data_IF_457403372381
#
_entry.id   IF_457403372381
#
_cell.length_a   1.000
_cell.length_b   1.000
_cell.length_c   1.000
_cell.angle_alpha   90.00
_cell.angle_beta   90.00
_cell.angle_gamma   90.00
#
_symmetry.space_group_name_H-M   'P 1'
#
loop_
_entity.id
_entity.type
_entity.pdbx_description
1 polymer ?
#
# COMPACT_ATOMS: atom_id res chain seq x y z
N UNK A 1 -52.89 34.95 64.26
CA UNK A 1 -53.49 35.11 62.92
C UNK A 1 -53.83 33.81 62.39
N UNK A 2 -55.24 33.32 61.85
CA UNK A 2 -54.94 31.79 61.33
C UNK A 2 -55.47 32.16 60.20
N UNK A 3 -55.80 31.28 59.89
CA UNK A 3 -56.44 30.68 58.75
C UNK A 3 -55.69 31.19 56.79
N UNK A 4 -55.44 29.38 56.27
CA UNK A 4 -56.48 28.67 55.37
C UNK A 4 -56.79 29.93 54.13
N UNK A 5 -57.03 28.79 53.02
CA UNK A 5 -56.81 28.03 52.42
C UNK A 5 -56.90 27.83 50.83
N UNK A 6 -56.88 26.36 50.25
CA UNK A 6 -57.21 26.08 48.94
C UNK A 6 -56.59 26.80 47.62
N UNK A 7 -55.38 26.44 46.93
CA UNK A 7 -56.03 26.16 45.38
C UNK A 7 -55.88 24.33 45.02
N UNK A 8 -56.45 23.87 44.86
CA UNK A 8 -56.40 22.21 43.65
C UNK A 8 -54.65 22.08 43.44
N UNK A 9 -54.27 21.28 43.81
CA UNK A 9 -53.09 21.01 42.66
C UNK A 9 -53.58 19.74 41.97
N UNK A 10 -53.70 19.91 41.02
CA UNK A 10 -54.00 18.87 40.11
C UNK A 10 -52.95 17.60 39.63
N UNK A 11 -53.29 16.67 40.17
CA UNK A 11 -52.67 15.13 40.06
C UNK A 11 -52.59 15.14 38.10
N UNK A 12 -51.27 15.44 38.08
CA UNK A 12 -50.70 14.85 36.72
C UNK A 12 -50.18 13.93 36.70
N UNK A 13 -50.97 12.81 36.56
CA UNK A 13 -50.25 11.25 36.36
C UNK A 13 -49.14 11.50 35.17
N UNK A 14 -48.50 10.46 36.05
CA UNK A 14 -46.86 10.15 35.62
C UNK A 14 -47.39 8.97 34.69
N UNK A 15 -47.50 9.31 33.42
CA UNK A 15 -47.66 8.24 32.59
C UNK A 15 -46.29 7.74 31.83
N UNK A 16 -46.64 6.46 32.96
CA UNK A 16 -45.05 5.76 32.38
C UNK A 16 -45.29 4.82 31.89
N UNK A 17 -45.42 5.17 30.07
CA UNK A 17 -45.24 4.00 28.89
C UNK A 17 -43.19 4.48 28.60
N UNK A 18 -43.22 2.93 29.09
CA UNK A 18 -41.34 2.75 29.19
C UNK A 18 -41.18 3.20 27.15
N UNK A 19 -40.47 4.65 27.30
CA UNK A 19 -40.48 5.12 26.10
C UNK A 19 -39.52 3.56 25.13
N UNK A 20 -40.39 3.66 24.27
CA UNK A 20 -40.02 2.49 23.25
C UNK A 20 -38.56 3.02 22.51
N UNK A 21 -37.52 1.90 23.09
CA UNK A 21 -36.09 2.29 22.55
C UNK A 21 -36.12 2.08 20.88
N UNK A 22 -35.71 3.42 20.57
CA UNK A 22 -35.52 3.63 19.00
C UNK A 22 -34.62 2.35 18.52
N UNK A 23 -34.55 2.05 17.25
CA UNK A 23 -34.22 1.43 16.26
C UNK A 23 -32.59 1.21 16.35
N UNK A 24 -32.09 2.17 16.65
CA UNK A 24 -30.40 2.62 16.88
C UNK A 24 -30.33 1.93 18.20
N UNK A 25 -30.58 2.40 19.26
CA UNK A 25 -30.67 1.92 20.43
C UNK A 25 -30.36 0.13 20.62
N UNK A 26 -31.73 -0.10 20.12
CA UNK A 26 -31.70 -1.59 20.22
C UNK A 26 -30.11 -2.30 19.02
N UNK A 27 -30.12 -1.65 18.44
CA UNK A 27 -29.01 -1.94 17.22
C UNK A 27 -27.89 -1.75 18.05
N UNK A 28 -27.62 -0.90 18.99
CA UNK A 28 -26.25 -0.34 19.91
C UNK A 28 -26.24 -1.37 21.41
N UNK A 29 -27.28 -1.98 22.16
CA UNK A 29 -27.57 -2.94 22.92
C UNK A 29 -26.97 -4.28 22.59
N UNK A 30 -27.59 -4.82 21.06
CA UNK A 30 -27.52 -6.25 20.63
C UNK A 30 -25.98 -6.02 20.06
N UNK A 31 -25.45 -4.90 19.76
CA UNK A 31 -24.18 -4.74 19.43
C UNK A 31 -23.23 -5.25 20.47
N UNK A 32 -23.69 -4.12 21.67
CA UNK A 32 -22.56 -4.87 23.56
C UNK A 32 -22.56 -5.96 23.68
N UNK A 33 -24.19 -6.97 23.58
CA UNK A 33 -24.39 -8.18 24.20
C UNK A 33 -23.36 -9.07 23.18
N UNK A 34 -23.33 -8.73 22.14
CA UNK A 34 -22.28 -9.52 21.14
C UNK A 34 -21.22 -9.34 21.32
N UNK A 35 -20.34 -8.47 21.37
CA UNK A 35 -19.29 -7.76 22.31
C UNK A 35 -18.78 -8.01 23.46
N UNK A 36 -19.71 -8.63 24.54
CA UNK A 36 -19.85 -9.56 25.50
C UNK A 36 -19.70 -11.14 25.49
N UNK A 37 -20.24 -11.50 24.46
CA UNK A 37 -20.52 -12.89 24.25
C UNK A 37 -21.84 -13.35 24.70
N UNK A 38 -22.59 -12.44 25.12
CA UNK A 38 -24.04 -12.61 25.25
C UNK A 38 -25.08 -12.89 24.48
N UNK A 39 -24.69 -13.98 23.39
CA UNK A 39 -25.70 -14.87 22.45
C UNK A 39 -27.15 -14.26 22.82
N UNK A 40 -27.27 -14.96 23.47
CA UNK A 40 -29.14 -14.95 23.69
C UNK A 40 -29.84 -13.79 24.61
N UNK A 41 -29.04 -12.77 25.20
CA UNK A 41 -29.30 -11.65 25.24
C UNK A 41 -29.64 -11.17 23.68
N UNK A 42 -28.18 -10.76 22.96
CA UNK A 42 -27.89 -10.23 22.28
C UNK A 42 -29.36 -10.67 21.06
N UNK A 43 -29.86 -12.16 20.95
CA UNK A 43 -31.33 -12.18 20.13
C UNK A 43 -32.05 -11.81 20.26
N UNK A 44 -32.29 -11.93 22.19
CA UNK A 44 -34.01 -11.17 22.48
C UNK A 44 -33.86 -9.90 22.35
N UNK A 45 -32.80 -8.88 22.06
CA UNK A 45 -32.98 -7.51 21.58
C UNK A 45 -33.21 -7.23 20.26
N UNK A 46 -32.94 -8.26 19.54
CA UNK A 46 -32.55 -8.32 17.97
C UNK A 46 -33.90 -8.39 17.79
N UNK A 47 -34.46 -9.56 18.20
CA UNK A 47 -35.94 -9.86 18.15
C UNK A 47 -37.35 -8.39 18.36
N UNK A 48 -36.69 -7.74 19.72
CA UNK A 48 -37.55 -7.08 20.00
C UNK A 48 -37.59 -5.65 19.43
N UNK A 49 -36.45 -5.60 18.84
CA UNK A 49 -36.34 -4.63 18.07
C UNK A 49 -36.69 -4.68 16.29
N UNK A 50 -36.61 -5.94 16.17
CA UNK A 50 -36.86 -6.26 14.85
C UNK A 50 -38.98 -6.02 15.09
N UNK A 51 -39.55 -6.85 16.04
CA UNK A 51 -40.42 -6.88 16.37
C UNK A 51 -41.55 -5.59 15.71
N UNK A 52 -41.04 -4.38 16.10
CA UNK A 52 -41.35 -2.94 15.99
C UNK A 52 -40.99 -2.42 14.56
N UNK A 53 -39.48 -2.86 13.61
CA UNK A 53 -39.33 -3.01 12.55
C UNK A 53 -38.56 -4.06 11.75
N UNK A 54 -39.46 -4.69 11.00
CA UNK A 54 -39.02 -6.01 10.59
C UNK A 54 -38.22 -6.04 9.44
N UNK A 55 -37.86 -4.81 8.67
CA UNK A 55 -37.70 -4.17 7.64
C UNK A 55 -36.00 -3.45 8.04
N UNK A 56 -35.76 -3.63 9.46
CA UNK A 56 -34.47 -3.24 10.25
C UNK A 56 -33.05 -3.46 9.69
N UNK A 57 -32.42 -3.16 8.35
CA UNK A 57 -30.96 -3.88 8.11
C UNK A 57 -30.13 -4.52 8.60
N UNK A 58 -29.57 -3.28 9.87
CA UNK A 58 -29.04 -3.47 10.97
C UNK A 58 -29.24 -4.72 11.88
N UNK A 59 -30.28 -4.86 12.47
CA UNK A 59 -30.70 -5.77 13.41
C UNK A 59 -31.02 -7.10 12.64
N UNK A 60 -31.61 -7.17 11.54
CA UNK A 60 -31.44 -8.20 10.86
C UNK A 60 -29.86 -8.79 10.39
N UNK A 61 -28.73 -8.17 10.06
CA UNK A 61 -27.47 -7.86 10.00
C UNK A 61 -26.86 -8.86 11.56
N UNK A 62 -26.93 -8.25 12.56
CA UNK A 62 -26.90 -8.89 13.97
C UNK A 62 -27.54 -9.69 14.28
N UNK A 63 -28.58 -10.28 13.92
CA UNK A 63 -29.23 -11.35 14.10
C UNK A 63 -28.56 -12.91 13.25
N UNK A 64 -28.39 -12.60 11.94
CA UNK A 64 -27.06 -12.99 11.26
C UNK A 64 -26.04 -13.84 11.93
N UNK A 65 -25.66 -12.69 12.62
CA UNK A 65 -23.96 -12.75 12.99
C UNK A 65 -24.53 -13.56 14.58
N UNK A 66 -25.26 -13.38 15.23
CA UNK A 66 -25.40 -13.91 16.19
C UNK A 66 -26.09 -15.69 15.98
N UNK A 67 -26.57 -16.18 14.91
CA UNK A 67 -26.94 -17.15 14.04
C UNK A 67 -25.82 -18.09 14.01
N UNK A 68 -24.66 -17.36 13.30
CA UNK A 68 -23.54 -17.87 12.83
C UNK A 68 -22.68 -18.19 13.98
N UNK A 69 -22.43 -18.02 14.84
CA UNK A 69 -21.54 -18.04 16.59
C UNK A 69 -22.68 -18.76 16.99
N UNK A 70 -23.71 -19.75 16.71
CA UNK A 70 -24.19 -20.67 17.12
C UNK A 70 -24.47 -21.83 16.22
N UNK A 71 -23.93 -21.33 15.56
CA UNK A 71 -23.24 -22.45 14.09
C UNK A 71 -24.38 -22.68 13.50
N UNK A 72 -25.86 -22.30 13.15
CA UNK A 72 -27.00 -22.37 12.97
C UNK A 72 -26.90 -21.27 11.40
N UNK A 73 -26.19 -22.13 10.37
CA UNK A 73 -25.77 -21.61 9.07
C UNK A 73 -26.97 -21.28 8.22
N UNK A 74 -28.04 -21.98 8.69
CA UNK A 74 -29.26 -22.02 7.61
C UNK A 74 -30.26 -20.61 8.12
N UNK A 75 -30.33 -20.37 9.48
CA UNK A 75 -30.81 -18.89 10.22
C UNK A 75 -30.42 -17.61 9.81
N UNK A 76 -28.54 -17.92 9.76
CA UNK A 76 -27.71 -16.83 9.22
C UNK A 76 -27.97 -16.61 8.08
N UNK A 77 -27.83 -17.74 6.95
CA UNK A 77 -27.91 -17.31 5.58
C UNK A 77 -29.36 -16.50 5.25
N UNK A 78 -30.54 -16.73 6.08
CA UNK A 78 -31.95 -16.39 6.04
C UNK A 78 -31.93 -14.98 6.62
N UNK A 79 -31.24 -14.73 7.35
CA UNK A 79 -31.11 -13.31 8.05
C UNK A 79 -30.20 -12.38 7.77
N UNK A 80 -29.26 -12.90 7.29
CA UNK A 80 -28.33 -12.04 6.22
C UNK A 80 -28.63 -11.74 4.66
N UNK A 81 -29.80 -12.79 3.90
CA UNK A 81 -30.93 -12.61 2.83
C UNK A 81 -31.83 -11.16 2.56
N UNK A 82 -32.32 -11.45 4.00
CA UNK A 82 -33.35 -10.62 4.56
C UNK A 82 -32.39 -9.28 4.20
N UNK A 83 -31.53 -8.90 5.57
CA UNK A 83 -30.34 -7.86 5.59
C UNK A 83 -29.79 -7.10 4.54
N UNK A 84 -29.73 -7.83 3.36
CA UNK A 84 -29.06 -7.79 2.27
C UNK A 84 -30.18 -7.26 0.95
N UNK A 85 -31.43 -7.81 1.41
CA UNK A 85 -32.84 -7.44 0.69
C UNK A 85 -33.10 -5.40 0.68
N UNK A 86 -32.88 -5.53 2.12
CA UNK A 86 -33.31 -4.13 2.64
C UNK A 86 -32.03 -2.88 2.68
N UNK A 87 -30.81 -2.96 2.62
CA UNK A 87 -29.32 -2.88 2.16
C UNK A 87 -28.88 -3.37 2.28
N UNK A 88 -28.35 -3.11 0.82
CA UNK A 88 -26.85 -3.82 0.23
C UNK A 88 -25.51 -3.08 0.83
N UNK A 89 -25.03 -3.96 1.68
CA UNK A 89 -23.54 -3.34 2.39
C UNK A 89 -22.57 -4.52 2.17
N UNK A 90 -21.66 -4.36 2.26
CA UNK A 90 -20.43 -5.26 2.10
C UNK A 90 -20.19 -6.02 3.37
N UNK A 91 -20.30 -5.14 4.67
CA UNK A 91 -20.09 -6.47 5.96
C UNK A 91 -21.09 -7.07 6.21
N UNK A 92 -22.83 -7.02 4.95
CA UNK A 92 -23.66 -8.01 5.16
C UNK A 92 -23.12 -9.04 4.43
N UNK A 93 -23.20 -8.79 3.17
CA UNK A 93 -22.18 -10.25 2.06
C UNK A 93 -21.29 -10.59 2.71
N UNK A 94 -20.21 -10.05 3.17
CA UNK A 94 -19.20 -10.75 4.17
C UNK A 94 -19.72 -11.74 4.70
N UNK A 95 -20.91 -11.09 6.06
CA UNK A 95 -21.72 -12.23 6.76
C UNK A 95 -22.53 -13.24 5.59
N UNK A 96 -23.03 -12.94 4.99
CA UNK A 96 -23.76 -13.62 4.08
C UNK A 96 -22.49 -15.07 3.69
N UNK A 97 -21.62 -14.89 3.02
CA UNK A 97 -20.25 -15.48 2.38
C UNK A 97 -20.04 -16.53 3.80
N UNK A 98 -20.05 -15.86 4.91
CA UNK A 98 -19.30 -16.71 6.00
C UNK A 98 -20.59 -17.78 6.29
N UNK A 99 -21.70 -17.63 6.01
CA UNK A 99 -22.47 -18.43 6.70
C UNK A 99 -22.99 -19.31 5.22
N UNK A 100 -22.70 -19.17 4.37
CA UNK A 100 -22.62 -20.26 3.13
C UNK A 100 -21.38 -21.09 3.20
N UNK A 101 -20.60 -20.82 3.41
CA UNK A 101 -19.23 -21.63 3.31
C UNK A 101 -18.96 -22.25 4.91
N UNK A 102 -19.78 -21.81 6.03
CA UNK A 102 -20.14 -22.74 6.85
C UNK A 102 -21.57 -23.80 6.58
N UNK A 103 -22.20 -23.85 5.49
CA UNK A 103 -22.99 -24.76 5.61
C UNK A 103 -22.18 -25.63 4.05
N UNK A 104 -21.10 -25.09 3.74
CA UNK A 104 -20.44 -26.28 2.61
C UNK A 104 -20.98 -25.33 1.46
N UNK A 105 -21.54 -24.43 1.28
CA UNK A 105 -22.34 -23.85 -0.65
C UNK A 105 -20.94 -23.08 -0.73
N UNK A 106 -19.27 -23.81 -1.35
CA UNK A 106 -18.49 -23.23 -1.39
C UNK A 106 -18.40 -22.14 -2.26
N UNK A 107 -18.95 -22.43 -3.66
CA UNK A 107 -18.88 -21.52 -4.76
C UNK A 107 -19.91 -20.03 -4.47
N UNK A 108 -21.17 -20.52 -3.62
CA UNK A 108 -21.46 -18.73 -3.66
C UNK A 108 -21.12 -18.73 -2.53
N UNK A 109 -20.53 -19.26 -1.52
CA UNK A 109 -19.59 -18.08 -0.53
C UNK A 109 -18.52 -16.90 -1.00
N UNK A 110 -17.32 -17.83 -2.01
CA UNK A 110 -16.81 -17.30 -2.83
C UNK A 110 -17.38 -15.71 -3.67
N UNK A 111 -18.43 -16.16 -4.50
CA UNK A 111 -19.43 -14.84 -5.21
C UNK A 111 -19.88 -13.88 -4.23
N UNK A 112 -20.27 -14.27 -2.63
CA UNK A 112 -20.60 -13.63 -1.74
C UNK A 112 -19.38 -12.34 -1.47
N UNK A 113 -18.16 -13.18 -1.40
CA UNK A 113 -16.85 -12.53 -0.79
C UNK A 113 -16.50 -11.31 -1.81
N UNK A 114 -16.40 -11.88 -3.33
CA UNK A 114 -15.76 -11.13 -4.27
C UNK A 114 -17.07 -9.78 -4.57
N UNK A 115 -18.33 -10.03 -4.33
CA UNK A 115 -18.76 -8.65 -4.31
C UNK A 115 -18.91 -7.97 -3.42
N UNK A 116 -18.34 -8.41 -1.97
CA UNK A 116 -18.08 -8.01 -0.51
C UNK A 116 -17.09 -6.74 -0.90
N UNK A 117 -16.17 -7.28 -1.66
CA UNK A 117 -14.40 -6.61 -1.86
C UNK A 117 -15.01 -5.36 -2.83
N UNK A 118 -15.63 -5.75 -3.47
CA UNK A 118 -16.08 -4.61 -4.70
C UNK A 118 -17.03 -3.95 -4.04
N UNK A 119 -17.58 -3.59 -3.03
CA UNK A 119 -18.48 -3.09 -2.73
C UNK A 119 -17.48 -2.26 -1.18
N UNK A 120 -17.04 -2.87 -0.60
CA UNK A 120 -16.48 -1.97 0.19
C UNK A 120 -14.40 -2.92 0.10
N UNK A 121 -13.52 -2.27 -0.43
CA UNK A 121 -12.39 -2.82 -0.80
C UNK A 121 -11.19 -2.14 -0.26
N UNK A 122 -11.89 -1.53 0.65
CA UNK A 122 -10.77 -0.88 2.18
C UNK A 122 -10.68 -1.92 3.54
N UNK A 123 -11.91 -2.41 3.49
CA UNK A 123 -12.44 -3.27 5.08
C UNK A 123 -11.44 -4.32 5.06
N UNK A 124 -9.93 -4.37 6.08
CA UNK A 124 -9.48 -5.74 5.61
C UNK A 124 -9.83 -6.90 6.03
N UNK A 125 -10.97 -6.82 7.11
CA UNK A 125 -11.66 -7.81 7.82
C UNK A 125 -12.33 -8.84 6.40
N UNK A 126 -13.01 -8.17 5.32
CA UNK A 126 -13.67 -8.49 4.22
C UNK A 126 -12.54 -9.63 3.39
N UNK A 127 -11.28 -8.85 3.27
CA UNK A 127 -10.24 -9.46 2.78
C UNK A 127 -9.97 -10.60 3.10
N UNK A 128 -10.01 -10.93 4.59
CA UNK A 128 -9.18 -12.10 5.55
C UNK A 128 -10.05 -13.05 5.34
N UNK A 129 -11.75 -12.59 5.16
CA UNK A 129 -12.78 -13.79 5.53
C UNK A 129 -12.57 -14.36 3.85
N UNK A 130 -12.34 -13.23 2.90
CA UNK A 130 -12.62 -13.74 1.27
C UNK A 130 -10.78 -14.93 1.59
N UNK A 131 -10.08 -14.71 1.68
CA UNK A 131 -8.75 -15.33 1.95
C UNK A 131 -8.76 -16.66 2.56
N UNK A 132 -9.47 -16.69 3.85
CA UNK A 132 -9.99 -17.50 4.29
C UNK A 132 -11.18 -18.60 3.49
N UNK A 133 -12.00 -18.21 3.08
CA UNK A 133 -12.90 -18.67 2.01
C UNK A 133 -12.03 -19.31 0.75
N UNK A 134 -11.12 -18.80 0.31
CA UNK A 134 -10.24 -18.97 -0.81
C UNK A 134 -9.29 -20.23 -0.71
N UNK A 135 -8.83 -20.53 0.65
CA UNK A 135 -8.21 -21.02 1.44
C UNK A 135 -9.17 -23.09 1.47
N UNK A 136 -10.36 -22.60 1.92
CA UNK A 136 -11.07 -24.08 1.53
C UNK A 136 -11.45 -24.09 0.73
N UNK A 137 -11.91 -23.72 -0.03
CA UNK A 137 -11.91 -23.93 -1.60
C UNK A 137 -10.53 -24.62 -2.17
N UNK A 138 -9.03 -24.37 -1.37
CA UNK A 138 -7.98 -24.55 -2.41
C UNK A 138 -7.56 -24.05 -3.24
N UNK A 139 -7.77 -22.47 -3.21
CA UNK A 139 -7.34 -21.56 -4.37
C UNK A 139 -6.62 -20.31 -2.95
N UNK A 140 -4.96 -21.30 -3.33
CA UNK A 140 -3.88 -20.59 -2.30
C UNK A 140 -3.51 -19.91 -2.52
N UNK A 141 -3.30 -19.20 -3.73
CA UNK A 141 -2.26 -18.34 -4.45
C UNK A 141 -3.22 -16.91 -4.21
N UNK A 142 -4.87 -16.86 -4.68
CA UNK A 142 -5.92 -16.44 -4.58
C UNK A 142 -5.84 -15.38 -3.36
N UNK A 143 -6.04 -16.46 -2.25
CA UNK A 143 -6.04 -16.46 -1.12
C UNK A 143 -4.91 -15.89 -0.34
N UNK A 144 -3.58 -16.11 -1.10
CA UNK A 144 -2.41 -14.58 -0.36
C UNK A 144 -2.15 -13.70 -0.51
N UNK A 145 -3.01 -13.09 -2.17
CA UNK A 145 -3.28 -12.37 -2.32
C UNK A 145 -3.89 -11.36 -1.44
N UNK A 146 -5.43 -11.94 -1.08
CA UNK A 146 -6.09 -11.57 -0.12
C UNK A 146 -5.73 -11.19 1.01
N UNK A 147 -4.70 -11.56 1.73
CA UNK A 147 -4.12 -11.55 2.80
C UNK A 147 -3.07 -10.52 3.20
N UNK A 148 -2.24 -10.13 1.87
CA UNK A 148 -1.74 -8.94 1.42
C UNK A 148 -2.60 -8.01 1.82
N UNK A 149 -3.42 -7.79 0.66
CA UNK A 149 -4.13 -6.78 0.73
C UNK A 149 -5.28 -6.32 2.03
N UNK A 150 -5.45 -7.37 2.82
CA UNK A 150 -6.02 -6.85 4.04
C UNK A 150 -4.96 -6.35 5.13
N UNK A 151 -3.66 -7.15 4.79
CA UNK A 151 -2.55 -6.25 6.04
C UNK A 151 -1.93 -4.92 5.60
N UNK A 152 -1.98 -5.08 4.22
CA UNK A 152 -1.67 -3.16 3.78
C UNK A 152 -2.78 -2.44 4.06
N UNK A 153 -3.96 -2.86 4.26
CA UNK A 153 -5.26 -1.50 4.50
C UNK A 153 -5.41 -1.76 6.50
N UNK A 154 -4.54 -2.75 7.05
CA UNK A 154 -4.70 -2.91 8.07
C UNK A 154 -3.37 -2.15 8.91
N UNK A 155 -1.77 -2.04 8.25
CA UNK A 155 -0.64 -2.03 8.96
C UNK A 155 -0.62 -0.67 8.30
N UNK A 156 -1.25 0.17 7.17
CA UNK A 156 -0.70 1.32 6.30
C UNK A 156 -2.36 2.07 6.18
N UNK A 157 -2.90 2.39 6.97
CA UNK A 157 -4.41 3.31 7.17
C UNK A 157 -4.22 4.09 5.99
N UNK A 158 -3.40 4.86 5.87
CA UNK A 158 -3.14 5.94 4.93
C UNK A 158 -3.84 5.57 3.43
N UNK A 159 -3.79 4.22 3.08
CA UNK A 159 -3.94 3.84 1.72
C UNK A 159 -5.77 3.38 1.34
N UNK A 160 -6.48 3.06 2.93
CA UNK A 160 -7.99 3.30 2.68
C UNK A 160 -8.28 4.83 2.88
N UNK A 161 -7.31 5.94 3.75
CA UNK A 161 -7.92 6.75 4.61
C UNK A 161 -8.16 7.68 2.82
N UNK A 162 -7.21 7.70 2.23
CA UNK A 162 -7.12 8.79 0.98
C UNK A 162 -8.13 8.16 -0.19
N UNK A 163 -8.39 6.84 -0.43
CA UNK A 163 -9.05 6.36 -1.38
C UNK A 163 -10.78 7.33 -0.93
N UNK A 164 -10.86 7.53 0.09
CA UNK A 164 -12.01 8.64 1.20
C UNK A 164 -12.18 9.74 0.41
N UNK A 165 -10.64 10.46 -0.17
CA UNK A 165 -10.71 11.64 -0.14
C UNK A 165 -9.99 12.33 -1.60
N UNK A 166 -10.61 13.29 -1.91
CA UNK A 166 -9.87 13.60 -3.41
C UNK A 166 -7.84 13.98 -3.59
N UNK A 167 -7.85 13.13 -4.73
CA UNK A 167 -6.39 13.16 -4.74
C UNK A 167 -5.59 14.28 -4.18
N UNK A 168 -6.04 15.44 -4.47
CA UNK A 168 -5.04 16.23 -4.01
C UNK A 168 -4.44 16.95 -2.46
N UNK A 169 -5.55 16.07 -1.68
CA UNK A 169 -5.58 15.92 -0.47
C UNK A 169 -4.65 14.72 0.25
N UNK A 170 -3.95 13.95 -0.90
CA UNK A 170 -3.91 12.33 -0.66
C UNK A 170 -2.35 12.59 0.51
N UNK A 171 -1.12 13.66 0.13
CA UNK A 171 -0.17 13.81 0.63
C UNK A 171 -0.12 14.62 2.16
N UNK A 172 -1.12 15.13 2.25
CA UNK A 172 -1.56 15.96 3.47
C UNK A 172 -1.90 14.66 4.85
N UNK A 173 -2.63 13.89 3.78
CA UNK A 173 -3.08 12.65 5.02
C UNK A 173 -1.78 11.80 5.51
N UNK A 174 -0.91 11.55 4.56
CA UNK A 174 0.05 10.93 4.98
C UNK A 174 0.89 11.58 6.22
N UNK A 175 0.75 12.82 6.37
CA UNK A 175 2.04 13.60 7.66
C UNK A 175 1.89 12.70 9.15
N UNK A 176 1.17 12.41 9.51
CA UNK A 176 0.82 11.50 10.48
C UNK A 176 1.23 10.12 10.48
N UNK A 177 1.52 9.55 9.29
CA UNK A 177 2.36 8.46 9.17
C UNK A 177 3.83 8.74 9.26
N UNK A 178 4.33 9.67 8.75
CA UNK A 178 5.80 10.22 8.80
C UNK A 178 6.22 11.13 9.55
N UNK A 179 6.42 10.69 10.72
CA UNK A 179 7.42 11.79 11.58
C UNK A 179 8.87 11.27 11.25
N UNK A 180 9.38 9.98 10.71
CA UNK A 180 10.65 10.13 10.34
C UNK A 180 11.35 11.01 9.45
N UNK A 181 10.54 11.89 8.76
CA UNK A 181 11.14 12.69 7.17
C UNK A 181 11.84 13.73 7.36
N UNK A 182 12.50 14.18 8.95
CA UNK A 182 13.49 14.93 9.57
C UNK A 182 14.77 14.67 8.74
N UNK A 183 15.02 15.50 7.69
CA UNK A 183 16.58 15.53 7.02
C UNK A 183 17.05 15.98 8.58
N UNK A 184 18.26 15.09 9.04
CA UNK A 184 19.29 14.92 9.93
C UNK A 184 20.14 16.29 8.88
N UNK A 185 20.23 17.71 9.18
CA UNK A 185 21.11 18.26 8.04
C UNK A 185 22.63 17.77 8.46
N UNK A 186 22.97 16.61 7.72
CA UNK A 186 24.38 16.41 8.43
C UNK A 186 25.23 17.10 7.64
N UNK A 187 25.70 18.51 8.03
CA UNK A 187 26.48 19.57 7.21
C UNK A 187 28.19 18.58 7.57
N UNK A 188 28.98 18.36 6.37
CA UNK A 188 30.33 17.75 6.19
C UNK A 188 30.33 16.58 6.08
N UNK A 189 29.11 15.48 6.13
CA UNK A 189 29.22 13.97 6.52
C UNK A 189 28.93 13.49 5.03
N UNK A 190 30.09 12.21 4.76
CA UNK A 190 29.94 11.99 2.99
C UNK A 190 28.66 11.06 4.04
N UNK A 191 27.75 11.41 2.27
CA UNK A 191 26.49 10.49 2.35
C UNK A 191 26.25 8.97 2.18
N UNK A 192 25.49 8.60 2.59
CA UNK A 192 25.28 7.10 2.20
C UNK A 192 25.27 6.75 0.91
N UNK A 193 25.88 5.81 -0.03
CA UNK A 193 26.44 5.37 -0.93
C UNK A 193 25.34 4.73 -1.59
N UNK A 194 24.64 5.51 -3.16
CA UNK A 194 23.83 5.13 -4.05
C UNK A 194 24.21 3.83 -4.90
N UNK A 195 23.16 2.69 -5.06
CA UNK A 195 23.49 1.58 -5.97
C UNK A 195 22.44 1.33 -6.69
N UNK A 196 22.94 1.72 -8.29
CA UNK A 196 21.85 1.54 -9.58
C UNK A 196 22.39 0.40 -10.10
N UNK A 197 21.38 -0.35 -10.81
CA UNK A 197 21.74 -1.26 -12.24
C UNK A 197 21.16 -0.94 -13.59
N UNK A 198 21.87 -1.09 -14.38
CA UNK A 198 21.33 -0.96 -15.62
C UNK A 198 22.57 -1.34 -16.85
N UNK A 199 21.37 -2.14 -17.30
CA UNK A 199 22.38 -3.74 -18.49
C UNK A 199 21.33 -3.86 -19.98
N UNK A 200 22.09 -4.28 -20.77
CA UNK A 200 21.50 -4.53 -22.45
C UNK A 200 20.26 -3.40 -22.75
N UNK A 201 21.00 -2.36 -22.38
CA UNK A 201 19.73 -1.38 -23.71
C UNK A 201 20.94 0.30 -23.28
N UNK A 202 21.04 1.17 -24.11
CA UNK A 202 21.74 2.70 -24.36
C UNK A 202 21.21 3.30 -23.37
N UNK A 203 22.04 3.65 -22.29
CA UNK A 203 21.57 4.68 -21.11
C UNK A 203 20.60 5.74 -21.85
N UNK A 204 19.35 5.21 -21.25
CA UNK A 204 18.16 6.60 -21.28
C UNK A 204 18.69 8.07 -20.56
N UNK A 205 17.70 8.76 -21.61
CA UNK A 205 18.22 10.46 -20.95
C UNK A 205 17.51 9.80 -19.39
N UNK A 206 16.48 9.71 -18.87
CA UNK A 206 15.92 9.67 -17.80
C UNK A 206 17.27 8.74 -16.83
N UNK A 207 17.52 7.94 -17.61
CA UNK A 207 18.63 7.18 -16.51
C UNK A 207 19.78 8.25 -16.22
N UNK A 208 20.05 8.97 -17.23
CA UNK A 208 21.35 9.90 -17.26
C UNK A 208 20.88 11.23 -16.18
N UNK A 209 19.49 11.60 -16.16
CA UNK A 209 19.09 12.63 -15.52
C UNK A 209 19.21 11.89 -14.08
N UNK A 210 18.48 10.76 -13.57
CA UNK A 210 18.71 10.10 -12.49
C UNK A 210 19.45 10.20 -12.01
N UNK A 211 20.99 9.36 -12.31
CA UNK A 211 22.24 9.58 -12.31
C UNK A 211 22.65 10.40 -11.32
N UNK A 212 22.43 11.79 -12.21
CA UNK A 212 23.00 13.25 -12.06
C UNK A 212 22.29 13.37 -11.13
N UNK A 213 21.34 13.67 -10.72
CA UNK A 213 20.68 14.31 -9.69
C UNK A 213 21.17 13.54 -8.33
N UNK A 214 21.54 12.16 -8.12
CA UNK A 214 21.91 11.60 -7.19
C UNK A 214 23.43 11.94 -6.40
N UNK A 215 24.31 12.64 -7.81
CA UNK A 215 25.57 12.76 -7.85
C UNK A 215 25.65 14.70 -7.38
N UNK A 216 23.99 15.01 -7.50
CA UNK A 216 24.08 16.36 -6.99
C UNK A 216 23.41 16.62 -6.02
N UNK A 217 22.52 15.68 -4.99
CA UNK A 217 22.45 15.40 -3.59
C UNK A 217 23.87 15.09 -3.21
N UNK A 218 25.06 14.90 -3.45
CA UNK A 218 26.24 14.72 -2.88
C UNK A 218 26.38 13.12 -2.19
N UNK A 219 25.51 12.27 -3.02
CA UNK A 219 25.72 10.82 -2.96
C UNK A 219 26.92 10.58 -3.57
N UNK A 220 27.71 8.79 -2.99
CA UNK A 220 28.14 8.57 -3.85
C UNK A 220 27.33 7.43 -4.64
N UNK A 221 28.26 7.14 -6.15
CA UNK A 221 26.71 6.66 -6.46
C UNK A 221 27.77 5.43 -7.29
N UNK A 222 26.96 4.30 -7.61
CA UNK A 222 27.58 3.04 -7.91
C UNK A 222 27.02 2.20 -9.14
N UNK A 223 27.24 2.16 -10.03
CA UNK A 223 26.23 2.34 -11.22
C UNK A 223 26.79 0.22 -11.71
N UNK A 224 25.97 -0.70 -11.19
CA UNK A 224 26.00 -2.04 -11.72
C UNK A 224 25.77 -2.09 -12.74
N UNK A 225 26.62 -3.19 -13.79
CA UNK A 225 26.45 -3.41 -15.20
C UNK A 225 26.96 -4.70 -15.34
N UNK A 226 26.21 -5.68 -16.57
CA UNK A 226 27.04 -6.60 -17.29
C UNK A 226 27.58 -6.39 -18.73
N UNK A 227 27.13 -4.99 -19.35
CA UNK A 227 27.90 -4.49 -20.32
C UNK A 227 29.59 -3.95 -20.01
N UNK A 228 30.01 -3.56 -21.00
CA UNK A 228 31.48 -3.18 -21.40
C UNK A 228 31.64 -2.01 -20.40
N UNK A 229 32.35 -2.31 -19.05
CA UNK A 229 32.53 -1.09 -18.15
C UNK A 229 33.76 0.17 -18.25
N UNK A 230 34.23 -0.05 -19.52
CA UNK A 230 34.62 1.37 -19.91
C UNK A 230 33.84 2.19 -21.37
N UNK A 231 33.00 1.02 -21.76
CA UNK A 231 32.06 1.56 -22.84
C UNK A 231 30.99 2.52 -21.96
N UNK A 232 30.30 1.79 -20.46
CA UNK A 232 29.45 2.08 -19.62
C UNK A 232 29.61 3.89 -18.71
N UNK A 233 30.97 3.28 -18.90
CA UNK A 233 31.54 4.72 -17.86
C UNK A 233 32.30 5.83 -18.76
N UNK A 234 31.62 5.93 -19.74
CA UNK A 234 31.80 7.06 -20.97
C UNK A 234 30.65 7.46 -21.07
N UNK A 235 29.17 6.55 -20.87
CA UNK A 235 28.20 7.26 -20.49
C UNK A 235 27.71 7.97 -19.97
N UNK A 236 27.99 7.42 -18.89
CA UNK A 236 27.28 8.10 -16.97
C UNK A 236 27.71 9.81 -17.23
N UNK A 237 27.07 10.09 -16.13
CA UNK A 237 27.35 11.16 -16.11
C UNK A 237 28.47 11.16 -15.24
N UNK A 238 29.75 12.51 -14.65
CA UNK A 238 30.86 12.52 -13.73
C UNK A 238 30.73 12.21 -12.80
N UNK A 239 31.00 11.37 -12.15
CA UNK A 239 31.20 10.94 -10.27
C UNK A 239 30.44 9.70 -10.30
N UNK A 240 30.07 8.96 -11.15
CA UNK A 240 29.13 8.11 -11.22
C UNK A 240 30.54 6.48 -11.27
N UNK A 241 30.84 5.53 -10.79
CA UNK A 241 31.32 4.70 -10.92
C UNK A 241 30.90 3.49 -11.42
N UNK A 242 31.17 3.15 -12.33
CA UNK A 242 30.52 1.96 -13.12
C UNK A 242 31.47 0.69 -12.65
N UNK A 243 30.81 -0.22 -12.26
CA UNK A 243 31.43 -1.83 -11.37
C UNK A 243 30.59 -2.97 -12.29
N UNK A 244 31.40 -4.49 -12.50
CA UNK A 244 31.07 -5.37 -12.99
C UNK A 244 29.94 -6.13 -12.19
N UNK A 245 28.90 -5.89 -12.59
CA UNK A 245 27.77 -6.48 -11.80
C UNK A 245 28.17 -8.08 -11.32
N UNK A 246 28.75 -8.47 -12.11
CA UNK A 246 29.27 -10.30 -11.66
C UNK A 246 30.02 -10.22 -10.72
N UNK A 247 30.67 -9.13 -9.78
CA UNK A 247 30.75 -9.49 -8.74
C UNK A 247 30.13 -9.16 -7.70
N UNK A 248 29.02 -8.70 -7.49
CA UNK A 248 27.83 -9.01 -6.90
C UNK A 248 26.85 -10.10 -7.33
N UNK A 249 26.32 -10.55 -8.11
CA UNK A 249 25.66 -11.74 -8.65
C UNK A 249 26.14 -12.13 -9.51
N UNK A 250 26.27 -13.58 -9.94
CA UNK A 250 27.20 -14.33 -10.61
C UNK A 250 26.16 -14.17 -12.39
N UNK A 251 27.54 -14.27 -13.33
CA UNK A 251 26.79 -13.99 -14.66
C UNK A 251 25.79 -14.93 -14.80
N UNK A 252 25.87 -16.57 -14.28
CA UNK A 252 24.91 -17.21 -14.96
C UNK A 252 23.20 -17.37 -14.01
N UNK A 253 23.27 -16.24 -13.21
CA UNK A 253 22.26 -16.32 -12.42
C UNK A 253 21.44 -14.92 -13.50
N UNK A 254 22.34 -13.83 -13.85
CA UNK A 254 22.05 -12.94 -15.10
C UNK A 254 21.43 -13.61 -15.94
N UNK A 255 22.07 -14.59 -16.61
CA UNK A 255 21.71 -15.21 -17.70
C UNK A 255 20.15 -15.87 -17.74
N UNK A 256 20.19 -16.87 -16.53
CA UNK A 256 19.03 -17.45 -16.21
C UNK A 256 18.05 -16.27 -16.44
N UNK A 257 18.19 -15.41 -15.71
CA UNK A 257 17.01 -14.89 -15.80
C UNK A 257 16.68 -13.90 -17.08
N UNK A 258 17.46 -13.48 -17.71
CA UNK A 258 17.07 -13.01 -18.85
C UNK A 258 16.53 -14.43 -19.60
N UNK A 259 17.23 -15.20 -19.60
CA UNK A 259 16.25 -16.50 -20.69
C UNK A 259 14.85 -16.96 -19.74
N UNK A 260 14.46 -16.75 -19.29
CA UNK A 260 13.37 -17.22 -18.17
C UNK A 260 12.32 -16.12 -18.01
N UNK A 261 12.86 -14.71 -17.69
CA UNK A 261 12.17 -13.56 -17.26
C UNK A 261 12.67 -11.66 -18.36
N UNK A 262 12.25 -11.19 -17.89
CA UNK A 262 12.22 -9.89 -18.22
C UNK A 262 13.89 -9.57 -17.29
N UNK A 263 14.57 -8.44 -17.74
CA UNK A 263 15.62 -7.90 -16.76
C UNK A 263 15.67 -6.93 -15.78
N UNK A 264 13.58 -6.62 -15.27
CA UNK A 264 13.33 -5.73 -14.46
C UNK A 264 13.74 -7.03 -13.15
N UNK A 265 13.56 -8.14 -13.15
CA UNK A 265 13.05 -9.06 -12.37
C UNK A 265 14.56 -9.81 -11.96
N UNK A 266 15.81 -9.90 -12.59
CA UNK A 266 17.27 -9.57 -12.51
C UNK A 266 17.47 -8.38 -11.50
N UNK A 267 17.28 -7.22 -11.51
CA UNK A 267 17.07 -6.16 -10.85
C UNK A 267 16.33 -6.00 -9.32
N UNK A 268 15.25 -6.65 -9.49
CA UNK A 268 14.78 -6.85 -7.96
C UNK A 268 15.65 -7.99 -7.39
N UNK A 269 15.94 -8.78 -7.72
CA UNK A 269 17.33 -9.23 -6.98
C UNK A 269 18.18 -9.05 -6.63
N UNK A 270 18.82 -8.39 -7.76
CA UNK A 270 20.38 -7.89 -7.64
C UNK A 270 20.57 -6.44 -6.59
N UNK A 271 19.21 -5.61 -6.28
CA UNK A 271 18.82 -4.37 -5.37
C UNK A 271 19.24 -5.79 -3.82
N UNK A 272 18.62 -6.57 -3.79
CA UNK A 272 18.43 -7.04 -2.09
C UNK A 272 20.70 -7.40 -1.88
N UNK A 273 20.80 -7.81 -3.23
CA UNK A 273 22.03 -8.49 -2.89
C UNK A 273 23.15 -7.40 -2.68
N UNK A 274 23.05 -6.66 -3.33
CA UNK A 274 23.65 -5.02 -3.15
C UNK A 274 23.73 -4.62 -1.62
N UNK A 275 22.58 -4.22 -1.51
CA UNK A 275 22.05 -3.79 -0.07
C UNK A 275 22.62 -5.01 0.81
N UNK A 276 22.43 -5.72 0.72
CA UNK A 276 23.22 -6.94 1.40
C UNK A 276 24.59 -6.76 1.61
N UNK A 277 25.64 -6.86 0.97
CA UNK A 277 26.66 -6.81 0.59
C UNK A 277 27.20 -5.72 1.55
N UNK A 278 26.59 -4.24 0.49
CA UNK A 278 27.35 -2.97 1.20
C UNK A 278 26.46 -2.04 1.58
N UNK A 279 24.99 -2.11 1.70
CA UNK A 279 24.31 -1.44 2.87
C UNK A 279 23.99 -0.37 1.94
N UNK A 280 23.65 0.69 2.46
CA UNK A 280 23.23 2.06 1.75
C UNK A 280 21.97 2.29 1.45
N UNK A 281 21.74 2.67 0.13
CA UNK A 281 20.20 2.70 -0.60
C UNK A 281 20.67 2.29 -2.03
N UNK A 282 19.77 1.98 -2.34
CA UNK A 282 19.27 1.53 -3.79
C UNK A 282 18.34 1.87 -4.58
N UNK A 283 18.57 2.78 -5.80
CA UNK A 283 17.52 3.58 -6.15
C UNK A 283 17.54 3.05 -7.80
N UNK A 284 16.35 3.19 -8.58
CA UNK A 284 16.06 2.50 -9.97
C UNK A 284 16.33 3.95 -10.60
N UNK A 285 16.91 3.80 -12.02
CA UNK A 285 17.74 4.89 -12.35
C UNK A 285 16.45 5.29 -13.60
N UNK A 286 14.94 5.99 -12.91
CA UNK A 286 14.43 6.40 -13.47
C UNK A 286 13.62 7.21 -12.11
N UNK A 287 14.84 7.50 -10.93
CA UNK A 287 13.79 7.87 -9.90
C UNK A 287 14.89 9.46 -9.73
N UNK A 288 14.29 10.70 -10.43
CA UNK A 288 15.36 12.03 -10.12
C UNK A 288 14.78 12.29 -8.69
N UNK A 289 16.19 12.67 -7.60
CA UNK A 289 16.20 12.94 -6.49
C UNK A 289 16.00 14.83 -6.44
N UNK A 290 15.03 15.29 -6.19
CA UNK A 290 15.06 16.61 -5.40
C UNK A 290 15.78 17.37 -3.91
N UNK A 291 15.94 16.07 -3.33
CA UNK A 291 16.44 15.84 -1.86
C UNK A 291 17.46 14.87 -1.57
N UNK A 292 18.58 15.61 -0.68
CA UNK A 292 19.35 14.46 -0.05
C UNK A 292 18.81 13.24 0.76
N UNK A 293 19.31 11.72 0.51
CA UNK A 293 18.74 10.96 1.43
C UNK A 293 18.74 10.98 2.80
N UNK A 294 18.86 11.92 3.13
CA UNK A 294 19.11 12.26 5.08
C UNK A 294 17.89 11.47 5.83
N UNK A 295 17.45 10.35 5.83
CA UNK A 295 16.83 8.92 6.38
C UNK A 295 17.29 8.89 8.22
N UNK A 296 16.80 8.86 8.90
CA UNK A 296 17.31 8.36 10.41
C UNK A 296 17.23 7.25 10.48
N UNK A 297 15.88 6.33 9.83
CA UNK A 297 15.86 4.82 9.86
C UNK A 297 16.60 3.97 9.34
N UNK A 298 17.48 3.03 10.28
CA UNK A 298 18.24 1.95 8.96
C UNK A 298 17.78 1.47 7.73
N UNK A 299 16.76 1.17 7.92
CA UNK A 299 16.27 0.73 6.99
C UNK A 299 14.79 2.37 6.22
N UNK A 300 14.84 1.65 5.22
CA UNK A 300 13.77 1.96 4.50
C UNK A 300 12.55 1.58 2.94
N UNK A 301 11.62 1.56 2.94
CA UNK A 301 11.04 1.00 2.03
C UNK A 301 9.67 1.51 1.71
N UNK A 302 9.92 2.39 -0.08
CA UNK A 302 8.74 3.19 -0.34
C UNK A 302 7.52 1.95 -0.80
N UNK A 303 6.17 2.98 -1.06
CA UNK A 303 4.91 1.94 -1.23
C UNK A 303 4.69 2.88 -2.38
N UNK A 304 3.66 2.77 -3.31
CA UNK A 304 2.89 3.45 -3.97
C UNK A 304 1.42 3.11 -3.72
N UNK A 305 0.69 4.08 -4.69
CA UNK A 305 -0.85 4.51 -4.61
C UNK A 305 -1.77 3.54 -5.14
N UNK A 306 -1.63 3.40 -5.93
CA UNK A 306 -2.54 2.08 -6.86
C UNK A 306 -1.56 0.92 -7.20
N UNK A 307 -2.25 -0.38 -6.80
CA UNK A 307 -1.57 -1.64 -6.34
C UNK A 307 -1.77 -2.43 -5.49
N UNK A 308 -2.70 -2.31 -4.09
CA UNK A 308 -3.16 -2.56 -3.76
C UNK A 308 -3.56 -4.14 -3.64
N UNK A 309 -4.45 -3.80 -4.72
CA UNK A 309 -5.60 -5.06 -4.55
C UNK A 309 -4.62 -6.21 -5.87
N UNK A 310 -3.49 -5.51 -5.89
CA UNK A 310 -2.38 -6.44 -7.16
C UNK A 310 -1.38 -7.22 -6.13
N UNK A 311 -1.70 -6.79 -4.49
CA UNK A 311 -0.62 -7.16 -3.78
C UNK A 311 0.57 -6.27 -4.04
N UNK A 312 0.46 -5.21 -4.81
CA UNK A 312 1.76 -4.70 -5.29
C UNK A 312 1.53 -3.20 -4.25
N UNK A 313 1.99 -3.30 -3.40
CA UNK A 313 1.83 -2.28 -2.24
C UNK A 313 3.33 -1.33 -2.28
N UNK A 314 4.03 -2.70 -1.63
CA UNK A 314 5.53 -1.85 -1.48
C UNK A 314 6.49 -2.10 -2.73
N UNK A 315 7.12 -1.18 -3.05
CA UNK A 315 7.80 -0.85 -4.21
C UNK A 315 9.61 -0.62 -3.81
N UNK A 316 10.09 -1.62 -4.45
CA UNK A 316 11.34 -1.82 -4.62
C UNK A 316 12.43 -1.00 -5.12
N UNK A 317 11.92 0.20 -5.88
CA UNK A 317 12.89 1.23 -6.70
C UNK A 317 13.50 2.40 -5.79
N UNK A 318 12.88 2.43 -4.33
CA UNK A 318 14.03 3.30 -3.18
C UNK A 318 13.67 1.99 -2.37
N UNK A 319 15.03 2.09 -1.59
CA UNK A 319 15.32 1.40 -0.57
C UNK A 319 16.43 1.34 0.14
N UNK A 320 16.78 1.09 2.03
CA UNK A 320 17.32 1.45 2.56
C UNK A 320 17.56 -0.02 3.54
N UNK A 321 19.52 -0.28 3.39
CA UNK A 321 19.20 -1.20 4.84
C UNK A 321 20.80 -0.73 4.95
N UNK A 322 20.98 -1.10 6.03
CA UNK A 322 22.49 -1.30 6.81
C UNK A 322 23.21 -2.91 5.96
N UNK A 323 24.58 -2.56 6.17
CA UNK A 323 25.31 -3.93 5.68
C UNK A 323 25.20 -4.92 6.14
N UNK A 324 24.51 -5.54 5.69
CA UNK A 324 24.61 -7.71 6.23
C UNK A 324 22.99 -7.52 6.82
N UNK A 325 22.17 -6.83 6.43
CA UNK A 325 20.82 -6.72 6.94
C UNK A 325 20.41 -8.26 6.42
N UNK A 326 20.26 -9.17 7.47
CA UNK A 326 19.26 -10.00 7.24
C UNK A 326 18.01 -10.01 6.52
N UNK A 327 17.22 -8.72 6.74
CA UNK A 327 16.26 -9.09 6.17
C UNK A 327 16.75 -8.49 4.02
N UNK A 328 17.82 -8.34 3.40
CA UNK A 328 17.92 -8.31 2.67
C UNK A 328 18.68 -9.39 2.29
N UNK A 329 19.33 -10.36 3.34
CA UNK A 329 19.67 -11.45 2.90
C UNK A 329 18.32 -12.80 2.61
N UNK A 330 17.26 -12.56 3.51
CA UNK A 330 16.29 -13.55 3.23
C UNK A 330 15.46 -13.12 1.88
N UNK A 331 15.42 -12.06 1.44
CA UNK A 331 14.66 -11.46 0.22
C UNK A 331 15.13 -11.78 -0.63
N UNK A 332 17.04 -11.69 -1.12
CA UNK A 332 17.65 -11.91 -1.54
C UNK A 332 17.62 -13.80 -2.05
N UNK A 333 17.68 -15.02 -0.91
CA UNK A 333 17.67 -15.86 -0.81
C UNK A 333 16.04 -15.97 -1.71
N UNK A 334 15.37 -16.06 -1.18
CA UNK A 334 13.48 -16.11 -0.94
C UNK A 334 13.31 -15.96 -2.55
N UNK A 335 14.00 -14.79 -3.20
CA UNK A 335 14.17 -14.02 -4.62
C UNK A 335 14.86 -15.28 -5.46
N UNK A 336 15.94 -15.64 -4.75
CA UNK A 336 16.39 -16.61 -6.01
C UNK A 336 15.79 -18.39 -5.49
N UNK A 337 15.35 -18.26 -5.01
CA UNK A 337 14.57 -19.83 -4.71
C UNK A 337 13.66 -19.66 -6.11
N UNK A 338 12.74 -18.71 -5.91
CA UNK A 338 11.77 -18.40 -6.82
C UNK A 338 12.09 -18.57 -8.15
N UNK A 339 12.76 -17.41 -8.47
CA UNK A 339 13.79 -17.75 -9.90
C UNK A 339 13.96 -19.12 -10.29
N UNK A 340 14.48 -19.64 -9.61
CA UNK A 340 15.27 -21.10 -9.59
C UNK A 340 14.21 -22.43 -9.80
N UNK A 341 13.34 -22.22 -9.06
CA UNK A 341 12.09 -23.43 -8.64
C UNK A 341 11.03 -23.40 -9.98
N UNK A 342 11.24 -22.08 -10.40
CA UNK A 342 9.78 -22.07 -11.80
C UNK A 342 9.97 -21.90 -12.94
N UNK A 343 9.24 -22.79 -13.92
CA UNK A 343 9.53 -22.48 -15.36
C UNK A 343 9.28 -21.01 -15.84
N UNK A 344 8.55 -20.75 -15.12
CA UNK A 344 8.59 -18.75 -15.44
C UNK A 344 7.71 -18.06 -13.99
N UNK A 345 8.37 -17.42 -14.16
CA UNK A 345 8.51 -16.51 -12.50
C UNK A 345 6.94 -15.00 -13.11
N UNK A 346 5.74 -15.46 -11.90
CA UNK A 346 5.13 -14.32 -12.55
C UNK A 346 5.22 -12.79 -11.98
N UNK A 347 4.74 -12.11 -12.68
CA UNK A 347 5.56 -10.74 -12.28
C UNK A 347 4.99 -10.31 -10.66
N UNK A 348 6.37 -9.58 -10.54
CA UNK A 348 6.34 -9.05 -9.00
C UNK A 348 6.63 -10.66 -8.09
N UNK A 349 6.52 -11.36 -8.53
CA UNK A 349 7.32 -12.76 -7.95
C UNK A 349 8.43 -12.95 -6.90
N UNK A 350 9.20 -12.32 -7.68
CA UNK A 350 10.65 -12.17 -7.28
C UNK A 350 11.02 -10.15 -6.22
N UNK A 351 10.12 -9.90 -6.84
CA UNK A 351 10.00 -7.82 -6.66
C UNK A 351 9.14 -7.55 -5.52
N UNK A 352 7.88 -6.65 -6.03
CA UNK A 352 7.08 -6.05 -5.45
C UNK A 352 6.33 -7.02 -4.57
N UNK A 353 5.73 -8.14 -5.25
CA UNK A 353 5.11 -8.77 -3.81
C UNK A 353 5.34 -9.75 -3.55
N UNK A 354 6.61 -10.52 -3.60
CA UNK A 354 7.67 -10.57 -2.45
C UNK A 354 7.94 -9.65 -1.65
N UNK A 355 7.88 -8.36 -1.45
CA UNK A 355 8.33 -7.79 -1.00
C UNK A 355 7.36 -7.00 0.38
N UNK A 356 6.24 -6.72 -0.85
CA UNK A 356 4.94 -6.65 0.28
C UNK A 356 4.80 -7.74 1.17
N UNK A 357 4.56 -8.97 0.40
CA UNK A 357 4.29 -10.12 1.44
C UNK A 357 5.56 -10.21 2.52
N UNK A 358 6.72 -9.80 2.47
CA UNK A 358 7.63 -9.68 3.46
C UNK A 358 7.53 -8.82 4.48
N UNK A 359 7.47 -7.82 4.06
CA UNK A 359 7.22 -6.66 4.83
C UNK A 359 5.82 -6.32 5.43
N UNK A 360 4.63 -6.75 4.96
CA UNK A 360 3.51 -6.20 5.39
C UNK A 360 2.29 -7.59 6.66
N UNK A 361 3.55 -9.12 6.32
CA UNK A 361 2.91 -9.98 6.74
C UNK A 361 4.40 -10.70 7.93
N UNK A 362 5.13 -9.76 8.32
CA UNK A 362 6.01 -9.59 9.46
C UNK A 362 5.42 -9.19 10.79
N UNK A 363 6.35 -9.34 11.63
CA UNK A 363 5.56 -9.04 13.02
C UNK A 363 6.58 -7.85 13.37
N UNK A 364 7.89 -7.83 12.76
CA UNK A 364 8.35 -6.22 12.81
C UNK A 364 8.09 -5.16 12.75
N UNK A 365 7.99 -4.64 14.16
CA UNK A 365 7.19 -3.06 14.38
C UNK A 365 8.68 -2.55 13.64
N UNK A 366 9.96 -2.31 14.00
CA UNK A 366 10.80 -1.91 13.12
C UNK A 366 10.97 -1.38 11.78
N UNK A 367 11.16 -2.74 11.33
CA UNK A 367 10.70 -3.09 9.62
C UNK A 367 9.29 -2.38 9.43
N UNK A 368 8.43 -2.50 9.91
CA UNK A 368 7.38 -1.87 9.34
C UNK A 368 7.35 -0.12 9.40
N UNK A 369 7.43 0.01 10.65
CA UNK A 369 7.92 1.74 10.91
C UNK A 369 9.06 2.10 9.65
N UNK A 370 9.62 1.52 9.24
CA UNK A 370 10.59 1.93 8.03
C UNK A 370 9.60 2.01 6.65
N UNK A 371 8.76 1.23 6.52
CA UNK A 371 7.90 2.26 5.27
C UNK A 371 7.33 3.25 5.04
N UNK A 372 7.69 3.99 4.18
CA UNK A 372 7.34 5.24 3.88
C UNK A 372 6.05 5.11 3.34
N UNK A 373 5.10 6.47 2.98
CA UNK A 373 3.93 6.67 2.41
C UNK A 373 4.68 6.88 0.73
N UNK A 374 3.33 6.93 -0.11
CA UNK A 374 4.43 6.83 -1.62
C UNK A 374 4.42 8.42 -1.82
N UNK A 375 4.38 9.43 -0.69
CA UNK A 375 4.60 10.59 -1.20
C UNK A 375 6.32 11.20 -1.21
N UNK A 376 7.31 10.37 -0.51
CA UNK A 376 8.16 10.85 0.02
C UNK A 376 9.10 10.54 -1.99
N UNK A 377 8.47 9.42 -2.77
CA UNK A 377 9.08 8.97 -3.72
C UNK A 377 8.30 8.29 -5.26
N UNK A 378 6.70 8.37 -4.56
CA UNK A 378 5.75 8.19 -5.65
C UNK A 378 4.96 8.74 -5.37
N UNK A 379 4.66 10.26 -4.90
CA UNK A 379 4.10 11.15 -5.22
C UNK A 379 3.15 11.52 -6.09
N UNK A 380 3.66 11.40 -7.21
CA UNK A 380 2.92 10.94 -8.99
C UNK A 380 3.19 9.59 -8.99
N UNK A 381 1.52 8.36 -9.28
CA UNK A 381 1.92 7.29 -9.20
C UNK A 381 1.84 7.06 -10.51
N UNK A 382 2.49 5.70 -10.92
CA UNK A 382 2.92 5.31 -12.62
C UNK A 382 1.14 5.43 -13.24
N UNK A 383 0.03 5.26 -12.45
CA UNK A 383 -1.18 5.13 -13.57
C UNK A 383 -1.41 7.22 -13.84
N UNK A 384 -0.71 7.86 -13.13
CA UNK A 384 -0.67 9.48 -12.98
C UNK A 384 0.41 10.11 -13.87
N UNK A 385 1.22 9.04 -14.68
CA UNK A 385 2.29 10.21 -15.24
C UNK A 385 1.85 10.79 -16.34
N UNK A 386 0.70 10.88 -16.82
CA UNK A 386 0.72 12.22 -17.70
C UNK A 386 0.73 13.43 -17.13
N UNK A 387 0.48 13.32 -15.40
CA UNK A 387 0.78 14.77 -14.95
C UNK A 387 1.99 14.88 -14.74
N UNK A 388 3.29 14.01 -15.06
CA UNK A 388 4.48 14.47 -15.47
C UNK A 388 5.07 14.96 -16.82
N UNK A 389 3.88 15.39 -17.39
CA UNK A 389 4.33 15.54 -19.18
C UNK A 389 3.48 17.01 -19.31
N UNK A 390 2.31 16.43 -18.31
CA UNK A 390 1.81 17.91 -18.49
C UNK A 390 2.24 19.35 -18.18
N UNK A 391 1.47 20.54 -18.96
CA UNK A 391 2.16 21.69 -18.37
C UNK A 391 0.77 22.41 -17.36
N UNK A 392 -0.22 21.41 -16.42
CA UNK A 392 -1.06 21.67 -15.50
C UNK A 392 0.27 21.57 -14.47
N UNK A 393 -0.71 22.75 -13.48
CA UNK A 393 -0.17 23.14 -11.95
C UNK A 393 -0.70 21.49 -11.25
N UNK A 394 -1.29 20.73 -11.75
CA UNK A 394 -1.71 19.58 -10.66
C UNK A 394 -0.14 18.46 -10.13
N UNK A 395 0.41 18.93 -11.18
CA UNK A 395 1.21 18.03 -10.94
C UNK A 395 2.79 18.91 -10.05
N UNK A 396 3.06 19.82 -9.91
CA UNK A 396 3.47 20.68 -9.30
C UNK A 396 2.50 20.89 -7.69
N UNK A 397 1.55 21.12 -7.59
CA UNK A 397 0.73 21.06 -6.34
C UNK A 397 1.40 20.00 -5.44
N UNK A 398 0.96 18.41 -6.16
CA UNK A 398 1.39 16.93 -5.91
C UNK A 398 2.92 17.07 -5.20
N UNK A 399 3.64 17.73 -6.09
CA UNK A 399 5.39 17.43 -5.46
C UNK A 399 5.64 19.04 -4.73
N UNK A 400 4.95 20.23 -4.47
CA UNK A 400 5.11 20.46 -3.59
C UNK A 400 5.29 20.68 -1.85
N UNK A 401 4.97 19.20 -1.80
CA UNK A 401 4.87 18.45 -0.61
C UNK A 401 6.67 18.95 -0.16
N UNK A 402 6.98 18.98 0.71
CA UNK A 402 8.04 19.29 1.52
C UNK A 402 8.46 18.25 2.30
N UNK A 403 7.89 16.51 1.95
CA UNK A 403 8.26 15.29 2.21
C UNK A 403 8.74 14.55 1.03
N UNK A 404 8.44 15.25 -0.28
CA UNK A 404 9.03 14.73 -1.53
C UNK A 404 9.87 14.55 -1.51
N UNK A 405 11.08 13.88 -1.65
CA UNK A 405 12.38 13.65 -1.22
C UNK A 405 12.71 12.89 -3.24
N UNK A 406 12.41 11.84 -3.98
CA UNK A 406 12.57 11.77 -5.06
C UNK A 406 11.30 11.91 -6.11
N UNK A 407 11.49 12.12 -7.40
CA UNK A 407 10.26 12.07 -8.34
C UNK A 407 10.31 10.49 -8.91
N UNK A 408 9.72 9.92 -8.56
CA UNK A 408 9.69 8.37 -9.44
C UNK A 408 8.95 8.73 -11.51
N UNK A 409 9.82 8.97 -12.48
CA UNK A 409 9.08 8.80 -13.53
C UNK A 409 8.77 7.48 -14.22
N UNK A 410 8.52 6.28 -13.40
CA UNK A 410 8.05 5.25 -14.01
C UNK A 410 8.65 4.93 -15.56
N UNK A 411 10.03 5.09 -16.42
CA UNK A 411 10.52 4.94 -17.52
C UNK A 411 10.33 3.84 -18.37
N UNK A 412 9.32 2.40 -17.57
CA UNK A 412 8.57 1.55 -18.57
C UNK A 412 7.31 2.02 -19.12
N UNK A 413 6.90 2.74 -18.06
CA UNK A 413 5.51 3.24 -18.46
C UNK A 413 5.52 4.68 -19.73
N UNK A 414 6.14 5.54 -19.28
CA UNK A 414 6.63 6.31 -20.11
C UNK A 414 6.99 5.33 -21.60
N UNK A 415 7.63 4.60 -22.14
CA UNK A 415 8.15 3.88 -23.26
C UNK A 415 7.07 3.46 -23.52
N UNK A 416 5.77 2.43 -22.70
CA UNK A 416 4.46 1.82 -23.29
C UNK A 416 3.80 2.92 -24.02
N UNK A 417 3.69 4.34 -22.97
CA UNK A 417 3.27 5.07 -23.45
C UNK A 417 3.56 5.90 -24.70
N UNK A 418 4.88 5.48 -25.28
CA UNK A 418 5.36 6.56 -26.07
C UNK A 418 5.74 8.01 -25.71
N UNK A 419 5.80 8.18 -24.91
CA UNK A 419 6.29 9.49 -23.96
C UNK A 419 7.81 9.40 -24.35
N UNK A 420 8.21 10.28 -24.35
CA UNK A 420 9.76 10.85 -24.48
C UNK A 420 10.63 11.78 -23.63
N UNK A 421 11.22 11.80 -22.79
CA UNK A 421 12.08 13.18 -22.32
C UNK A 421 12.79 13.71 -23.36
N UNK A 422 13.02 14.08 -24.42
CA UNK A 422 13.57 15.02 -25.31
C UNK A 422 12.38 15.65 -25.66
N UNK A 423 11.07 15.25 -25.61
CA UNK A 423 10.17 15.84 -26.59
C UNK A 423 9.06 16.68 -25.11
N UNK A 424 9.16 16.13 -24.12
CA UNK A 424 8.62 16.92 -22.54
C UNK A 424 8.53 18.35 -23.20
N UNK A 425 7.66 19.32 -22.66
CA UNK A 425 7.39 20.77 -22.78
C UNK A 425 8.79 21.21 -21.49
N UNK A 426 8.91 22.08 -21.75
CA UNK A 426 9.61 23.03 -20.29
C UNK A 426 8.74 23.39 -19.60
N UNK A 427 7.56 23.52 -19.79
CA UNK A 427 6.91 24.48 -18.47
C UNK A 427 6.19 22.84 -17.52
N UNK A 428 6.17 22.14 -17.89
CA UNK A 428 5.91 20.43 -17.42
C UNK A 428 7.02 20.03 -16.52
N UNK A 429 5.95 19.21 -15.27
CA UNK A 429 7.07 19.12 -14.42
C UNK A 429 8.70 18.07 -14.84
N UNK A 430 7.97 17.56 -15.65
CA UNK A 430 9.68 16.30 -16.44
C UNK A 430 10.41 17.62 -16.99
N UNK A 431 10.01 18.61 -17.51
CA UNK A 431 10.64 19.98 -17.82
C UNK A 431 11.44 20.52 -17.11
N UNK A 432 10.92 20.59 -16.07
CA UNK A 432 11.27 21.39 -14.68
C UNK A 432 12.47 20.28 -13.95
N UNK A 433 11.94 19.15 -14.20
CA UNK A 433 13.08 18.40 -13.29
C UNK A 433 14.30 18.57 -14.11
N UNK A 434 14.27 18.13 -15.15
CA UNK A 434 15.45 18.07 -16.29
C UNK A 434 16.26 19.54 -15.96
N UNK A 435 15.73 20.31 -16.15
CA UNK A 435 16.29 21.93 -15.56
C UNK A 435 17.25 21.98 -14.83
N UNK A 436 16.52 21.91 -13.60
CA UNK A 436 16.72 21.74 -12.13
C UNK A 436 18.08 20.70 -12.22
N UNK A 437 18.35 19.66 -12.72
CA UNK A 437 18.99 18.54 -13.05
C UNK A 437 20.34 18.78 -13.52
N UNK A 438 19.84 19.60 -14.47
CA UNK A 438 21.12 20.22 -15.34
C UNK A 438 21.85 21.30 -15.45
N UNK A 439 20.76 22.16 -14.78
CA UNK A 439 21.94 23.93 -14.80
C UNK A 439 22.02 23.41 -12.94
N UNK A 440 23.23 24.18 -12.61
CA UNK A 440 23.87 24.32 -11.41
C UNK A 440 23.34 25.23 -10.79
N UNK A 441 22.70 26.16 -10.77
CA UNK A 441 22.17 27.10 -9.77
C UNK A 441 20.83 27.13 -9.68
N UNK A 442 19.61 26.20 -10.22
CA UNK A 442 18.66 26.45 -9.88
C UNK A 442 18.32 25.49 -8.59
N UNK A 443 19.45 24.32 -7.85
CA UNK A 443 18.53 23.67 -6.57
C UNK A 443 18.05 24.34 -5.62
N UNK A 444 17.73 26.01 -5.26
CA UNK A 444 17.30 26.49 -4.25
C UNK A 444 16.02 27.47 -4.25
N UNK A 445 15.45 26.34 -5.23
CA UNK A 445 14.06 26.96 -5.64
C UNK A 445 12.85 25.71 -5.27
N UNK A 446 12.88 24.44 -4.51
CA UNK A 446 12.00 23.59 -4.02
C UNK A 446 12.28 23.33 -2.35
N UNK A 447 12.94 24.21 -1.90
CA UNK A 447 13.49 24.13 -0.57
C UNK A 447 12.55 25.67 0.46
N UNK A 448 11.13 26.20 -0.10
CA UNK A 448 10.42 27.02 0.71
C UNK A 448 8.88 26.25 0.60
#
# INVERSE_FOLDING_TARGET
MNYHDGTLAKTNEISTEPSLLTRDEYYQICLRHLKTGELEQAEARCREGLASDASHAGLLHLMAGVSLLKGDYDAAINWAGRALTNDMKATYLATFGTALQGKGMQEQALEAFERAVELDPVDPSIWENFGNALNRAGHVNQASLCFVIARAYQKLPFLAECRSAPRNGWNALTEQFNPHLRNLARSGAIRDPIHCFWSDALLSGLSYLSLQSMIRQGHPVTLYTYDDVAVMQALVPSGVMVVDAGSVVLTSTYHHALVHSEIRYFSDIFRYAALQEFGGWWLDTDIILVKPLDFASEHVFSTQWSGVENGHVCVGGAMRAPKGSLHMANLYALSLQRLLGERRVEYGAVGPLLLSEYLLLSDDEKLRSSILPPTAFNAIDWCEVDLLVSESREGFEILSDPRVTGVHLWGKVWAERGLRLDAVPDQSVAGYLKKIVIEPNELTQLAV
#
